data_IF_310030345313
#
_entry.id   IF_310030345313
#
_cell.length_a   1.000
_cell.length_b   1.000
_cell.length_c   1.000
_cell.angle_alpha   90.00
_cell.angle_beta   90.00
_cell.angle_gamma   90.00
#
_symmetry.space_group_name_H-M   'P 1'
#
loop_
_entity.id
_entity.type
_entity.pdbx_description
1 polymer ?
#
# COMPACT_ATOMS: atom_id res chain seq x y z
N UNK A 1 4.91 -14.62 25.04
CA UNK A 1 6.66 -14.44 23.99
C UNK A 1 6.62 -14.68 22.84
N UNK A 2 5.91 -15.84 22.46
CA UNK A 2 5.45 -16.59 20.90
C UNK A 2 5.00 -16.33 20.10
N UNK A 3 3.80 -15.58 20.49
CA UNK A 3 2.77 -14.55 19.66
C UNK A 3 3.53 -13.49 19.63
N UNK A 4 4.35 -12.54 20.12
CA UNK A 4 4.74 -11.38 20.29
C UNK A 4 5.94 -11.14 19.02
N UNK A 5 6.85 -12.49 18.63
CA UNK A 5 7.54 -12.37 17.79
C UNK A 5 7.23 -12.66 16.60
N UNK A 6 6.25 -13.24 16.62
CA UNK A 6 5.20 -13.60 14.95
C UNK A 6 4.37 -11.55 14.51
N UNK A 7 4.58 -11.09 15.79
CA UNK A 7 3.79 -9.84 15.31
C UNK A 7 4.91 -8.67 14.82
N UNK A 8 5.77 -8.89 15.92
CA UNK A 8 6.97 -8.26 15.15
C UNK A 8 7.60 -8.48 14.44
N UNK A 9 7.68 -9.82 13.82
CA UNK A 9 7.97 -9.99 12.28
C UNK A 9 7.32 -9.85 11.07
N UNK A 10 5.97 -9.86 11.55
CA UNK A 10 4.84 -9.62 10.27
C UNK A 10 5.45 -8.14 10.11
N UNK A 11 5.92 -7.21 11.17
CA UNK A 11 5.80 -5.20 11.05
C UNK A 11 7.06 -5.32 10.43
N UNK A 12 7.42 -5.94 10.60
CA UNK A 12 8.96 -5.64 9.97
C UNK A 12 9.07 -5.87 8.65
N UNK A 13 8.80 -7.24 8.15
CA UNK A 13 8.08 -7.34 6.70
C UNK A 13 7.61 -6.50 6.19
N UNK A 14 6.14 -5.59 6.64
CA UNK A 14 5.02 -5.02 6.78
C UNK A 14 6.28 -3.46 6.17
N UNK A 15 6.79 -3.14 6.51
CA UNK A 15 7.69 -1.97 6.61
C UNK A 15 8.54 -2.10 5.71
N UNK A 16 9.56 -3.55 5.38
CA UNK A 16 9.97 -3.87 4.21
C UNK A 16 9.49 -3.17 2.96
N UNK A 17 8.35 -4.27 2.84
CA UNK A 17 7.07 -4.23 1.84
C UNK A 17 6.50 -2.44 1.29
N UNK A 18 6.33 -1.93 2.35
CA UNK A 18 6.41 -0.64 2.02
C UNK A 18 7.24 0.77 1.85
N UNK A 19 8.38 0.48 2.02
CA UNK A 19 9.74 0.83 1.32
C UNK A 19 10.28 0.27 0.11
N UNK A 20 9.85 -1.01 -0.05
CA UNK A 20 10.48 -1.45 -1.53
C UNK A 20 9.55 -1.11 -2.67
N UNK A 21 8.02 -1.20 -2.40
CA UNK A 21 6.85 -1.16 -3.72
C UNK A 21 7.10 0.20 -4.43
N UNK A 22 7.00 1.27 -3.29
CA UNK A 22 7.15 3.19 -3.89
C UNK A 22 8.47 3.24 -4.65
N UNK A 23 9.93 2.78 -4.43
CA UNK A 23 11.42 2.72 -4.74
C UNK A 23 10.87 2.04 -6.38
N UNK A 24 10.47 0.50 -6.50
CA UNK A 24 10.27 -0.29 -7.65
C UNK A 24 10.16 0.35 -9.15
N UNK A 25 8.37 1.00 -8.04
CA UNK A 25 7.33 1.88 -9.15
C UNK A 25 8.05 3.21 -9.79
N UNK A 26 8.90 3.64 -8.82
CA UNK A 26 9.33 5.18 -9.29
C UNK A 26 10.70 4.83 -10.20
N UNK A 27 11.52 3.84 -9.92
CA UNK A 27 12.39 3.14 -10.69
C UNK A 27 11.98 2.65 -11.93
N UNK A 28 10.71 2.15 -12.23
CA UNK A 28 9.86 1.41 -13.04
C UNK A 28 9.75 3.05 -14.17
N UNK A 29 8.72 3.78 -13.60
CA UNK A 29 8.80 5.00 -14.12
C UNK A 29 9.69 5.74 -14.99
N UNK A 30 10.78 6.42 -14.11
CA UNK A 30 11.94 6.46 -14.86
C UNK A 30 12.33 6.24 -15.89
N UNK A 31 12.55 4.58 -16.31
CA UNK A 31 12.66 3.75 -17.21
C UNK A 31 12.05 3.73 -18.46
N UNK A 32 10.97 3.99 -18.28
CA UNK A 32 9.76 4.24 -19.09
C UNK A 32 9.32 5.70 -20.08
N UNK A 33 9.86 6.45 -19.24
CA UNK A 33 9.54 7.70 -19.56
C UNK A 33 10.99 8.79 -20.05
N UNK A 34 10.54 9.63 -21.13
CA UNK A 34 11.48 10.19 -21.43
C UNK A 34 11.60 11.55 -20.52
N UNK A 35 13.06 11.96 -20.24
CA UNK A 35 13.22 12.57 -18.78
C UNK A 35 12.97 14.33 -18.44
N UNK A 36 11.87 14.84 -19.75
CA UNK A 36 11.21 16.00 -19.83
C UNK A 36 10.28 15.82 -18.80
N UNK A 37 9.24 15.13 -18.75
CA UNK A 37 7.72 15.13 -18.10
C UNK A 37 7.99 13.99 -17.12
N UNK A 38 9.21 13.69 -16.70
CA UNK A 38 9.45 12.44 -15.45
C UNK A 38 9.10 12.80 -14.24
N UNK A 39 9.53 14.63 -14.40
CA UNK A 39 9.19 15.39 -12.94
C UNK A 39 7.67 15.23 -12.96
N UNK A 40 7.09 16.04 -13.67
CA UNK A 40 5.35 15.97 -13.51
C UNK A 40 4.79 15.02 -13.23
N UNK A 41 5.15 13.99 -13.60
CA UNK A 41 4.45 12.44 -13.85
C UNK A 41 4.64 11.97 -12.21
N UNK A 42 6.27 11.98 -11.86
CA UNK A 42 6.24 11.71 -10.26
C UNK A 42 5.89 12.43 -9.53
N UNK A 43 5.54 13.90 -9.37
CA UNK A 43 4.97 14.64 -8.48
C UNK A 43 3.58 14.26 -8.56
N UNK A 44 2.80 13.86 -9.62
CA UNK A 44 1.33 13.52 -9.75
C UNK A 44 0.59 12.41 -9.28
N UNK A 45 1.96 11.27 -9.27
CA UNK A 45 1.74 9.88 -8.75
C UNK A 45 2.05 10.55 -6.75
N UNK A 46 2.97 11.34 -6.54
CA UNK A 46 3.08 11.41 -5.26
C UNK A 46 1.37 12.21 -5.00
N UNK A 47 0.94 13.33 -5.32
CA UNK A 47 -0.18 13.79 -5.34
C UNK A 47 -0.84 12.96 -5.13
N UNK A 48 -1.51 12.13 -6.01
CA UNK A 48 -2.16 11.15 -6.01
C UNK A 48 -2.41 10.12 -5.15
N UNK A 49 -1.17 9.60 -4.26
CA UNK A 49 -1.24 9.06 -3.19
C UNK A 49 -1.46 9.43 -2.08
N UNK A 50 -0.83 10.90 -2.01
CA UNK A 50 -1.36 11.77 -0.66
C UNK A 50 -2.82 11.92 -1.18
N UNK A 51 -3.90 12.47 -1.84
CA UNK A 51 -4.98 12.13 -2.24
C UNK A 51 -5.62 11.11 -1.63
N UNK A 52 -5.23 9.72 -2.08
CA UNK A 52 -6.02 8.45 -1.42
C UNK A 52 -5.72 8.63 0.11
N UNK A 53 -4.75 9.00 0.28
CA UNK A 53 -3.91 8.71 1.92
C UNK A 53 -5.04 9.48 2.93
N UNK A 54 -5.41 10.45 2.44
CA UNK A 54 -6.28 11.79 2.94
C UNK A 54 -7.91 10.75 3.29
N UNK A 55 -8.26 10.09 2.55
CA UNK A 55 -9.61 9.23 2.35
C UNK A 55 -9.54 7.76 3.37
N UNK A 56 -8.19 7.40 3.06
CA UNK A 56 -8.12 6.20 3.79
C UNK A 56 -7.44 5.72 5.00
N UNK A 57 -6.86 6.99 5.59
CA UNK A 57 -6.38 7.25 6.61
C UNK A 57 -7.45 7.29 7.84
N UNK A 58 -8.65 8.70 7.62
CA UNK A 58 -9.77 8.79 8.59
C UNK A 58 -10.72 7.45 8.59
N UNK A 59 -10.67 6.89 6.71
CA UNK A 59 -11.62 5.14 6.87
C UNK A 59 -11.11 4.02 7.46
N UNK A 60 -9.99 4.34 7.70
CA UNK A 60 -9.46 3.00 8.99
C UNK A 60 -9.40 3.55 10.32
N UNK A 61 -9.00 4.80 11.08
CA UNK A 61 -8.91 5.46 12.13
C UNK A 61 -10.15 5.29 12.57
N UNK A 62 -11.31 5.87 11.55
CA UNK A 62 -12.50 5.51 12.01
C UNK A 62 -13.31 4.20 12.49
N UNK A 63 -12.87 2.77 10.90
CA UNK A 63 -13.13 1.69 11.46
C UNK A 63 -12.17 1.36 12.67
N UNK A 64 -11.35 1.78 13.35
CA UNK A 64 -10.50 1.24 14.94
C UNK A 64 -11.45 2.14 15.79
N UNK A 65 -11.51 3.33 15.62
CA UNK A 65 -12.42 3.76 16.81
C UNK A 65 -13.65 2.95 17.11
N UNK A 66 -14.74 2.89 16.13
CA UNK A 66 -15.91 2.16 16.29
C UNK A 66 -16.36 0.54 16.39
N UNK A 67 -15.30 -0.13 16.06
CA UNK A 67 -15.25 -1.49 15.75
C UNK A 67 -13.79 -2.36 16.52
N UNK A 68 -12.86 -1.53 16.71
CA UNK A 68 -11.78 -2.44 17.38
C UNK A 68 -10.88 -2.62 16.24
N UNK A 69 -9.14 -2.62 16.59
CA UNK A 69 -8.23 -2.50 15.76
C UNK A 69 -8.20 -4.26 15.09
N UNK A 70 -8.85 -5.30 15.80
CA UNK A 70 -8.56 -6.47 15.17
C UNK A 70 -9.84 -6.46 13.76
N UNK A 71 -10.38 -5.83 13.73
CA UNK A 71 -11.99 -5.56 12.70
C UNK A 71 -11.33 -4.60 11.28
N UNK A 72 -10.45 -3.94 12.16
CA UNK A 72 -9.62 -3.05 11.17
C UNK A 72 -8.85 -3.64 9.92
N UNK A 73 -7.48 -4.79 11.04
CA UNK A 73 -6.81 -5.58 10.50
C UNK A 73 -7.35 -6.05 9.51
N UNK A 74 -8.29 -7.41 9.62
CA UNK A 74 -8.90 -8.05 9.01
C UNK A 74 -9.39 -7.49 7.98
N UNK A 75 -10.47 -6.32 7.82
CA UNK A 75 -10.60 -5.72 6.52
C UNK A 75 -9.82 -4.93 5.27
N UNK A 76 -8.71 -4.93 6.36
CA UNK A 76 -7.41 -4.17 5.85
C UNK A 76 -7.06 -5.91 4.78
N UNK A 77 -6.78 -6.55 5.30
CA UNK A 77 -6.22 -8.14 4.91
C UNK A 77 -6.81 -8.28 3.93
N UNK A 78 -8.38 -8.70 3.94
CA UNK A 78 -8.97 -8.85 3.11
C UNK A 78 -9.17 -7.99 1.32
N UNK A 79 -9.14 -6.64 2.24
CA UNK A 79 -8.80 -5.52 0.87
C UNK A 79 -7.79 -5.71 -0.12
N UNK A 80 -6.77 -6.22 0.87
CA UNK A 80 -5.44 -6.34 -0.06
C UNK A 80 -5.69 -7.64 -0.67
N UNK A 81 -6.24 -8.53 -0.13
CA UNK A 81 -6.31 -9.98 -1.26
C UNK A 81 -7.13 -9.95 -2.10
N UNK A 82 -8.24 -9.19 -1.86
CA UNK A 82 -9.19 -9.00 -3.48
C UNK A 82 -8.47 -8.12 -4.54
N UNK A 83 -7.79 -7.13 -3.83
CA UNK A 83 -7.31 -5.97 -4.98
C UNK A 83 -6.19 -6.92 -5.76
N UNK A 84 -5.23 -7.71 -4.58
CA UNK A 84 -4.25 -8.10 -5.24
C UNK A 84 -4.22 -9.28 -6.27
N UNK A 85 -5.57 -10.26 -5.87
CA UNK A 85 -5.88 -11.51 -6.68
C UNK A 85 -6.50 -11.15 -7.77
N UNK A 86 -7.60 -10.19 -8.26
CA UNK A 86 -7.91 -9.57 -9.35
C UNK A 86 -7.06 -9.22 -10.18
N UNK A 87 -5.89 -8.27 -9.72
CA UNK A 87 -4.93 -8.04 -10.45
C UNK A 87 -3.93 -9.10 -10.95
N UNK A 88 -3.69 -10.14 -10.15
CA UNK A 88 -3.03 -11.46 -10.23
C UNK A 88 -3.76 -12.23 -11.32
N UNK A 89 -4.99 -12.20 -11.29
CA UNK A 89 -5.79 -12.98 -12.58
C UNK A 89 -6.00 -11.90 -13.27
N UNK A 90 -6.18 -10.74 -13.81
CA UNK A 90 -5.91 -10.16 -14.31
C UNK A 90 -4.76 -9.88 -15.52
N UNK A 91 -3.33 -10.27 -14.96
CA UNK A 91 -2.13 -9.92 -15.47
C UNK A 91 -1.92 -11.70 -15.77
N UNK A 92 -2.37 -12.24 -15.49
CA UNK A 92 -2.27 -14.12 -16.37
C UNK A 92 -3.21 -14.17 -17.47
N UNK A 93 -4.15 -12.81 -18.20
CA UNK A 93 -4.52 -13.47 -19.22
C UNK A 93 -3.79 -12.42 -20.07
#
# INVERSE_FOLDING_TARGET
>A
MGNQLLIFVGFVLSIIFSAVSPTIASAYINQLIPSEERATLLSANSMAYSLCMIILFPGIGGVIDLLDFRIAYLTMGLAIMVVGGTFAVAAKK
#
